data_IF_147512353498
#
_entry.id   IF_147512353498
#
_cell.length_a   1.000
_cell.length_b   1.000
_cell.length_c   1.000
_cell.angle_alpha   90.00
_cell.angle_beta   90.00
_cell.angle_gamma   90.00
#
_symmetry.space_group_name_H-M   'P 1'
#
loop_
_entity.id
_entity.type
_entity.pdbx_description
1 polymer ?
#
# COMPACT_ATOMS: atom_id res chain seq x y z
N UNK A 1 -19.81 4.63 -0.33
CA UNK A 1 -18.48 4.00 0.48
C UNK A 1 -19.07 2.96 0.38
N UNK A 2 -19.33 2.19 0.38
CA UNK A 2 -19.81 0.72 0.48
C UNK A 2 -18.75 -0.27 -1.25
N UNK A 3 -18.92 0.57 -2.52
CA UNK A 3 -18.02 -0.17 -3.63
C UNK A 3 -16.92 0.26 -3.44
N UNK A 4 -15.82 0.98 -2.64
CA UNK A 4 -14.54 0.88 -2.48
C UNK A 4 -14.24 -0.49 -2.13
N UNK A 5 -14.84 -1.17 -1.18
CA UNK A 5 -14.31 -2.22 -0.90
C UNK A 5 -13.83 -3.24 -1.63
N UNK A 6 -13.86 -3.56 -2.84
CA UNK A 6 -14.03 -4.70 -3.33
C UNK A 6 -12.70 -4.78 -3.71
N UNK A 7 -11.97 -3.69 -4.26
CA UNK A 7 -10.81 -4.19 -5.40
C UNK A 7 -9.59 -3.79 -4.60
N UNK A 8 -9.39 -3.57 -3.68
CA UNK A 8 -8.11 -3.68 -2.57
C UNK A 8 -8.04 -5.29 -1.80
N UNK A 9 -9.11 -6.40 -2.23
CA UNK A 9 -9.01 -7.64 -1.76
C UNK A 9 -8.19 -8.26 -2.49
N UNK A 10 -7.74 -7.61 -3.51
CA UNK A 10 -6.71 -8.10 -4.36
C UNK A 10 -5.35 -8.41 -4.22
N UNK A 11 -4.82 -8.17 -2.87
CA UNK A 11 -3.70 -7.03 -2.99
C UNK A 11 -3.23 -7.38 -1.68
N UNK A 12 -3.81 -7.87 -0.90
CA UNK A 12 -3.26 -8.14 0.82
C UNK A 12 -2.38 -9.19 1.09
N UNK A 13 -2.43 -10.29 0.58
CA UNK A 13 -1.36 -11.79 0.71
C UNK A 13 -0.26 -11.52 -0.13
N UNK A 14 0.30 -10.69 -1.04
CA UNK A 14 1.52 -10.95 -1.44
C UNK A 14 2.50 -10.30 -0.85
N UNK A 15 2.61 -9.88 0.10
CA UNK A 15 3.08 -9.10 0.99
C UNK A 15 4.57 -9.63 1.69
N UNK A 16 5.05 -10.81 1.23
CA UNK A 16 6.63 -11.13 2.11
C UNK A 16 7.62 -10.53 1.63
N UNK A 17 7.83 -9.65 0.51
CA UNK A 17 8.85 -8.76 0.30
C UNK A 17 9.18 -7.56 0.96
N UNK A 18 8.51 -8.03 2.45
CA UNK A 18 8.66 -6.07 3.13
C UNK A 18 9.95 -7.19 3.98
N UNK A 19 10.90 -8.21 3.63
CA UNK A 19 11.76 -8.40 4.26
C UNK A 19 13.29 -7.57 4.56
N UNK A 20 12.98 -6.47 3.42
CA UNK A 20 13.90 -5.37 2.62
C UNK A 20 14.01 -4.21 3.27
N UNK A 21 12.42 -4.11 3.16
CA UNK A 21 12.19 -2.74 3.37
C UNK A 21 11.61 -2.40 5.32
N UNK A 22 11.58 -3.23 6.24
CA UNK A 22 10.97 -3.25 7.29
C UNK A 22 11.38 -4.47 8.19
N UNK A 23 12.16 -3.76 9.91
CA UNK A 23 12.67 -4.66 10.61
C UNK A 23 12.01 -3.92 11.69
N UNK A 24 11.08 -4.77 12.73
CA UNK A 24 10.62 -4.19 13.77
C UNK A 24 9.09 -4.16 13.60
N UNK A 25 8.05 -4.57 14.17
CA UNK A 25 7.17 -5.05 15.16
C UNK A 25 6.23 -6.01 14.95
N UNK A 26 6.47 -6.97 14.94
CA UNK A 26 5.54 -8.50 14.93
C UNK A 26 5.09 -8.83 15.51
N UNK A 27 3.31 -8.88 15.90
CA UNK A 27 2.71 -9.09 16.25
C UNK A 27 2.67 -10.71 16.68
N UNK A 28 2.28 -11.30 18.32
CA UNK A 28 2.51 -12.45 18.84
C UNK A 28 1.77 -13.78 17.37
N UNK A 29 0.84 -12.92 17.05
CA UNK A 29 0.04 -14.01 15.97
C UNK A 29 -0.17 -13.23 14.99
N UNK A 30 0.21 -13.05 13.48
CA UNK A 30 -0.07 -12.10 12.36
C UNK A 30 -1.39 -12.23 11.87
N UNK A 31 -1.51 -13.58 12.13
CA UNK A 31 -3.05 -14.05 11.49
C UNK A 31 -4.26 -13.42 12.31
N UNK A 32 -4.13 -14.22 13.42
CA UNK A 32 -4.99 -13.45 14.82
C UNK A 32 -5.33 -12.10 14.59
N UNK A 33 -4.53 -11.05 14.35
CA UNK A 33 -4.23 -9.64 14.44
C UNK A 33 -4.86 -9.45 13.05
N UNK A 34 -4.69 -10.04 11.86
CA UNK A 34 -5.49 -9.99 10.73
C UNK A 34 -6.97 -10.28 10.43
N UNK A 35 -7.26 -11.98 11.75
CA UNK A 35 -8.30 -11.70 11.50
C UNK A 35 -9.75 -10.97 12.20
N UNK A 36 -9.04 -10.46 13.59
CA UNK A 36 -9.82 -9.29 14.11
C UNK A 36 -9.79 -8.29 13.61
N UNK A 37 -8.86 -7.68 12.81
CA UNK A 37 -8.82 -6.36 12.21
C UNK A 37 -10.26 -6.77 10.60
N UNK A 38 -9.90 -7.60 9.97
CA UNK A 38 -11.09 -7.64 9.09
C UNK A 38 -12.33 -8.09 9.57
N UNK A 39 -12.40 -8.78 10.22
CA UNK A 39 -13.69 -9.48 10.41
C UNK A 39 -13.77 -10.71 9.55
N UNK A 40 -14.32 -12.33 9.83
CA UNK A 40 -14.58 -13.20 9.87
C UNK A 40 -14.36 -13.27 7.90
N UNK A 41 -16.09 -12.12 7.62
CA UNK A 41 -16.23 -12.15 5.96
C UNK A 41 -15.14 -11.93 5.16
N UNK A 42 -14.77 -10.67 5.54
CA UNK A 42 -13.60 -10.37 4.60
C UNK A 42 -12.43 -11.20 4.75
N UNK A 43 -12.11 -11.39 5.88
CA UNK A 43 -10.69 -12.05 6.05
C UNK A 43 -10.97 -13.44 4.70
N UNK A 44 -11.94 -14.38 5.05
CA UNK A 44 -12.65 -15.61 4.32
C UNK A 44 -11.93 -14.96 2.71
N UNK A 45 -13.26 -13.93 2.54
CA UNK A 45 -13.00 -13.03 0.68
C UNK A 45 -11.83 -13.19 0.44
N UNK A 46 -10.56 -12.69 1.28
CA UNK A 46 -9.46 -12.10 1.00
C UNK A 46 -8.50 -13.40 0.68
N UNK A 47 -8.72 -14.62 1.52
CA UNK A 47 -7.85 -15.56 1.80
C UNK A 47 -8.47 -16.52 0.07
N UNK A 48 -9.47 -16.34 -0.09
CA UNK A 48 -10.37 -17.06 -1.73
C UNK A 48 -9.33 -16.52 -2.81
N UNK A 49 -9.37 -14.67 -2.52
CA UNK A 49 -8.92 -14.51 -3.96
C UNK A 49 -7.30 -13.98 -3.79
N UNK A 50 -6.70 -14.33 -2.52
CA UNK A 50 -5.32 -15.02 -2.55
C UNK A 50 -4.99 -16.54 -3.28
N UNK A 51 -5.64 -17.10 -2.87
CA UNK A 51 -5.86 -18.35 -3.60
C UNK A 51 -5.95 -18.35 -5.07
N UNK A 52 -7.16 -17.79 -5.58
CA UNK A 52 -7.32 -17.77 -6.52
C UNK A 52 -6.53 -17.12 -8.27
N UNK A 53 -6.12 -15.94 -7.17
CA UNK A 53 -4.91 -15.76 -7.97
C UNK A 53 -3.64 -16.69 -8.10
N UNK A 54 -3.15 -17.46 -7.08
CA UNK A 54 -2.36 -18.09 -7.17
C UNK A 54 -2.25 -19.57 -7.87
N UNK A 55 -3.53 -20.11 -7.95
CA UNK A 55 -3.95 -21.10 -8.41
C UNK A 55 -4.94 -21.12 -9.79
N UNK A 56 -4.64 -20.44 -10.55
CA UNK A 56 -5.70 -19.74 -11.32
C UNK A 56 -6.44 -20.96 -12.06
N UNK A 57 -6.23 -22.33 -12.26
CA UNK A 57 -6.32 -23.17 -13.23
C UNK A 57 -6.94 -24.32 -12.37
N UNK A 58 -7.29 -24.13 -10.80
CA UNK A 58 -7.65 -24.55 -9.48
C UNK A 58 -9.18 -24.83 -9.95
N UNK A 59 -10.12 -25.48 -9.44
CA UNK A 59 -11.30 -25.50 -9.35
C UNK A 59 -12.09 -24.73 -8.61
N UNK A 60 -13.06 -23.53 -8.19
CA UNK A 60 -13.30 -22.79 -7.54
C UNK A 60 -13.77 -23.74 -5.97
N UNK A 61 -14.45 -24.88 -5.80
CA UNK A 61 -14.88 -25.98 -5.07
C UNK A 61 -13.37 -26.12 -3.91
N UNK A 62 -12.05 -26.15 -4.87
CA UNK A 62 -11.36 -26.16 -3.97
C UNK A 62 -10.34 -24.88 -3.77
N UNK A 63 -10.80 -23.99 -4.27
CA UNK A 63 -10.20 -22.54 -3.60
C UNK A 63 -11.42 -22.27 -2.39
N UNK A 64 -12.67 -22.72 -2.15
CA UNK A 64 -13.33 -22.88 -0.46
C UNK A 64 -12.87 -23.31 0.35
N UNK A 65 -12.75 -24.48 -0.18
CA UNK A 65 -11.85 -25.48 1.36
C UNK A 65 -10.58 -24.71 1.63
N UNK A 66 -9.65 -24.59 0.79
CA UNK A 66 -8.61 -23.92 1.25
C UNK A 66 -9.08 -22.64 2.18
N UNK A 67 -9.68 -22.08 1.92
CA UNK A 67 -10.42 -20.50 2.06
C UNK A 67 -10.62 -21.02 3.91
N UNK A 68 -11.62 -21.72 3.67
CA UNK A 68 -12.38 -22.07 5.24
C UNK A 68 -11.01 -23.08 6.18
N UNK A 69 -10.24 -23.28 5.45
CA UNK A 69 -9.12 -24.35 6.36
C UNK A 69 -8.36 -23.25 6.98
N UNK A 70 -8.11 -22.09 6.09
CA UNK A 70 -7.09 -20.85 6.93
C UNK A 70 -7.77 -19.91 7.36
N UNK A 71 -8.99 -19.87 7.31
CA UNK A 71 -10.34 -19.39 8.35
C UNK A 71 -10.66 -19.84 9.54
N UNK A 72 -10.52 -21.12 9.63
CA UNK A 72 -11.10 -21.90 10.37
C UNK A 72 -9.38 -21.72 11.65
N UNK A 73 -8.07 -21.97 10.81
CA UNK A 73 -7.05 -21.66 11.43
C UNK A 73 -7.22 -20.14 12.31
N UNK A 74 -7.11 -19.73 11.49
CA UNK A 74 -7.22 -18.33 12.18
C UNK A 74 -8.16 -17.90 13.58
N UNK A 75 -8.96 -18.51 13.36
CA UNK A 75 -9.93 -18.79 14.33
C UNK A 75 -9.74 -19.43 15.53
N UNK A 76 -8.94 -20.06 15.58
CA UNK A 76 -7.94 -21.19 16.57
C UNK A 76 -7.00 -20.38 17.08
N UNK A 77 -6.10 -19.43 16.74
CA UNK A 77 -5.14 -18.26 16.95
C UNK A 77 -5.76 -17.58 16.94
N UNK A 78 -6.94 -16.89 17.46
CA UNK A 78 -8.11 -15.80 17.72
C UNK A 78 -8.34 -16.24 19.16
N UNK A 79 -8.70 -17.36 19.71
CA UNK A 79 -8.46 -18.10 20.68
C UNK A 79 -7.77 -18.22 21.89
N UNK A 80 -6.38 -18.74 21.50
CA UNK A 80 -4.98 -18.76 21.69
C UNK A 80 -3.63 -18.46 20.55
N UNK A 81 -3.65 -17.38 20.67
CA UNK A 81 -2.27 -17.13 19.95
C UNK A 81 -0.97 -17.94 20.05
N UNK A 82 -0.69 -18.34 21.35
CA UNK A 82 0.36 -19.28 21.87
C UNK A 82 0.09 -20.75 21.04
N UNK A 83 -1.04 -20.74 20.47
CA UNK A 83 -1.32 -22.04 20.04
C UNK A 83 0.07 -22.36 18.53
N UNK A 84 -0.54 -23.67 18.56
CA UNK A 84 1.09 -24.23 17.26
C UNK A 84 0.48 -23.88 16.30
N UNK A 85 2.10 -23.00 15.59
CA UNK A 85 2.28 -22.60 14.29
C UNK A 85 1.40 -21.00 14.29
N UNK A 86 0.54 -20.47 15.20
CA UNK A 86 0.06 -19.56 15.32
C UNK A 86 1.18 -17.78 15.58
N UNK A 87 2.54 -18.13 15.60
CA UNK A 87 3.75 -17.27 15.69
C UNK A 87 4.11 -17.31 14.43
N UNK A 88 3.81 -18.57 13.30
CA UNK A 88 4.59 -17.99 11.87
C UNK A 88 3.67 -16.91 11.15
N UNK A 89 4.38 -16.52 10.35
CA UNK A 89 3.79 -15.24 9.23
C UNK A 89 3.37 -15.97 8.06
N UNK A 90 2.01 -14.95 8.10
CA UNK A 90 1.30 -15.32 6.72
C UNK A 90 2.15 -16.27 5.38
N UNK A 91 3.11 -15.41 5.53
CA UNK A 91 3.63 -15.78 3.90
C UNK A 91 4.02 -17.43 4.34
N UNK A 92 4.30 -18.27 5.37
CA UNK A 92 4.55 -19.60 5.62
C UNK A 92 3.92 -20.01 5.89
N UNK A 93 2.74 -19.44 6.40
CA UNK A 93 1.47 -20.69 6.57
C UNK A 93 0.82 -20.34 5.27
N UNK A 94 0.35 -19.50 4.27
CA UNK A 94 0.20 -19.81 2.81
C UNK A 94 1.02 -20.47 1.85
N UNK A 95 2.10 -20.29 1.95
CA UNK A 95 3.04 -21.29 1.02
C UNK A 95 2.86 -22.73 1.64
N UNK A 96 3.23 -23.34 2.65
CA UNK A 96 2.83 -24.57 3.01
C UNK A 96 1.25 -25.06 2.67
N UNK A 97 -0.13 -23.92 2.78
CA UNK A 97 -0.92 -24.45 1.94
C UNK A 97 -1.17 -24.81 0.69
N UNK A 98 -0.28 -24.00 0.00
CA UNK A 98 -0.31 -23.63 -1.24
C UNK A 98 0.74 -25.39 -1.78
N UNK A 99 1.81 -25.42 -1.40
CA UNK A 99 2.31 -27.26 -0.81
C UNK A 99 1.70 -28.02 -0.74
N UNK A 100 0.85 -27.92 0.14
CA UNK A 100 -0.69 -28.73 0.35
C UNK A 100 -1.71 -29.92 -0.62
N UNK A 101 -1.34 -28.63 -1.84
CA UNK A 101 -2.46 -29.35 -2.54
C UNK A 101 -2.18 -30.13 -3.59
N UNK A 102 -3.09 -31.11 -3.77
CA UNK A 102 -2.30 -32.82 -4.23
C UNK A 102 -2.42 -32.74 -5.10
N UNK A 103 -2.87 -31.01 -6.14
CA UNK A 103 -2.66 -31.64 -7.69
C UNK A 103 -2.13 -30.87 -8.34
N UNK A 104 -1.25 -29.48 -6.92
CA UNK A 104 -0.13 -29.03 -7.66
C UNK A 104 1.04 -29.16 -8.55
N UNK A 105 1.49 -30.36 -8.27
CA UNK A 105 2.36 -31.02 -9.10
C UNK A 105 1.80 -31.26 -10.39
N UNK A 106 0.71 -31.47 -10.71
CA UNK A 106 0.07 -31.71 -11.42
C UNK A 106 -0.18 -30.84 -12.81
N UNK A 107 -0.85 -29.63 -11.82
CA UNK A 107 -1.48 -28.21 -12.82
C UNK A 107 -0.13 -27.55 -13.06
N UNK A 108 0.42 -27.79 -11.76
CA UNK A 108 1.43 -26.22 -11.83
C UNK A 108 2.73 -26.69 -11.62
N UNK A 109 3.49 -27.75 -12.50
CA UNK A 109 4.84 -28.47 -12.54
C UNK A 109 5.59 -27.21 -11.88
N UNK A 110 5.93 -26.27 -12.23
CA UNK A 110 6.96 -25.20 -11.96
C UNK A 110 6.96 -24.49 -10.90
N UNK A 111 5.42 -24.03 -10.18
CA UNK A 111 5.22 -23.89 -9.11
C UNK A 111 5.91 -24.82 -7.85
N UNK A 112 5.76 -25.99 -7.96
CA UNK A 112 5.43 -27.38 -7.46
C UNK A 112 7.17 -27.41 -6.90
N UNK A 113 7.75 -26.79 -7.82
CA UNK A 113 9.27 -26.97 -7.54
C UNK A 113 9.66 -25.76 -6.48
N UNK A 114 8.88 -24.50 -6.16
CA UNK A 114 9.02 -24.06 -5.30
C UNK A 114 8.62 -24.71 -3.63
N UNK A 115 8.19 -25.39 -3.89
CA UNK A 115 7.92 -26.06 -2.36
C UNK A 115 9.03 -26.77 -2.22
N UNK A 116 9.97 -27.14 -2.45
CA UNK A 116 11.68 -27.72 -2.10
C UNK A 116 12.22 -26.80 -1.87
N UNK A 117 12.45 -25.19 -2.01
CA UNK A 117 12.95 -23.97 -1.65
C UNK A 117 13.05 -23.58 0.11
N UNK A 118 14.35 -23.35 0.08
CA UNK A 118 14.21 -22.54 1.71
C UNK A 118 13.35 -21.70 1.48
N UNK A 119 12.62 -21.91 2.94
CA UNK A 119 11.30 -20.83 3.03
C UNK A 119 11.94 -19.59 3.43
N UNK A 120 13.03 -18.74 3.30
CA UNK A 120 13.36 -17.77 2.65
C UNK A 120 13.24 -17.14 1.31
N UNK A 121 13.43 -18.10 0.33
CA UNK A 121 13.31 -18.08 -1.29
C UNK A 121 12.18 -18.48 -1.71
N UNK A 122 10.86 -19.77 -0.79
CA UNK A 122 9.91 -19.63 -1.30
C UNK A 122 8.88 -19.06 -1.59
N UNK A 123 8.37 -17.96 -0.98
CA UNK A 123 7.34 -16.90 -1.30
C UNK A 123 7.83 -16.24 -2.47
N UNK A 124 9.26 -15.68 -2.43
CA UNK A 124 10.11 -15.13 -3.98
C UNK A 124 9.41 -16.54 -5.11
N UNK A 125 10.08 -17.14 -4.96
CA UNK A 125 9.22 -18.30 -6.24
C UNK A 125 8.08 -18.29 -6.43
N UNK A 126 7.24 -18.55 -5.73
CA UNK A 126 5.55 -18.80 -5.84
C UNK A 126 5.26 -17.20 -6.90
N UNK A 127 5.64 -16.27 -5.65
CA UNK A 127 5.49 -14.85 -6.74
C UNK A 127 5.76 -14.78 -7.93
N UNK A 128 6.61 -15.43 -8.49
CA UNK A 128 7.34 -15.33 -10.02
C UNK A 128 6.33 -16.56 -11.03
N UNK A 129 5.21 -16.99 -10.77
CA UNK A 129 4.55 -17.57 -11.10
C UNK A 129 3.41 -17.57 -11.11
N UNK A 130 2.92 -16.35 -10.38
CA UNK A 130 2.28 -15.43 -10.54
C UNK A 130 1.58 -15.00 -12.08
N UNK A 131 0.86 -15.49 -12.19
CA UNK A 131 0.19 -14.91 -13.96
C UNK A 131 -0.41 -13.98 -13.79
N UNK A 132 -0.39 -12.42 -14.20
CA UNK A 132 -1.02 -11.51 -14.04
C UNK A 132 -2.06 -11.12 -15.64
N UNK A 133 -1.81 -11.59 -16.46
CA UNK A 133 -2.59 -11.63 -17.54
C UNK A 133 -2.91 -13.06 -18.17
N UNK A 134 -3.71 -14.07 -17.25
CA UNK A 134 -4.03 -15.29 -17.70
C UNK A 134 -4.87 -15.56 -19.01
N UNK A 135 -4.66 -16.47 -19.44
CA UNK A 135 -5.32 -16.35 -20.98
C UNK A 135 -6.47 -17.00 -20.39
N UNK A 136 -7.30 -16.73 -20.30
CA UNK A 136 -8.80 -17.12 -19.28
C UNK A 136 -9.86 -17.05 -20.42
N UNK A 137 -10.90 -17.81 -20.15
CA UNK A 137 -12.02 -17.35 -21.20
C UNK A 137 -12.42 -16.23 -20.95
N UNK A 138 -13.34 -15.16 -21.79
CA UNK A 138 -13.93 -14.35 -21.39
C UNK A 138 -15.14 -14.67 -20.47
N UNK A 139 -15.59 -13.67 -19.33
CA UNK A 139 -16.51 -13.82 -18.50
C UNK A 139 -17.70 -14.29 -19.22
N UNK A 140 -18.23 -14.98 -19.24
CA UNK A 140 -19.45 -15.13 -20.14
C UNK A 140 -20.92 -15.10 -19.55
N UNK A 141 -21.62 -14.03 -19.76
CA UNK A 141 -22.74 -13.73 -18.51
C UNK A 141 -23.75 -15.02 -18.85
N UNK A 142 -24.03 -15.52 -18.04
CA UNK A 142 -25.60 -16.41 -17.90
C UNK A 142 -26.96 -15.75 -18.58
N UNK A 143 -27.82 -16.43 -18.94
CA UNK A 143 -28.87 -15.88 -19.15
C UNK A 143 -29.60 -15.38 -18.18
N UNK A 144 -30.28 -14.66 -17.82
CA UNK A 144 -30.79 -13.68 -16.31
C UNK A 144 -31.44 -14.74 -15.52
N UNK A 145 -32.41 -15.50 -16.09
CA UNK A 145 -33.00 -16.72 -15.28
C UNK A 145 -32.16 -17.79 -14.85
N UNK A 146 -31.55 -18.37 -15.50
CA UNK A 146 -30.11 -19.39 -14.93
C UNK A 146 -29.04 -18.52 -13.84
N UNK A 147 -28.71 -17.09 -14.06
CA UNK A 147 -27.59 -16.98 -12.90
C UNK A 147 -28.82 -16.33 -11.93
N UNK A 148 -30.14 -16.00 -11.75
CA UNK A 148 -30.39 -16.08 -10.99
C UNK A 148 -31.37 -17.45 -10.20
N UNK A 149 -31.37 -18.32 -10.89
CA UNK A 149 -31.59 -19.73 -10.15
C UNK A 149 -30.45 -20.21 -9.74
N UNK A 150 -29.13 -20.26 -10.21
CA UNK A 150 -28.10 -20.87 -9.79
C UNK A 150 -26.95 -19.97 -8.20
N UNK A 151 -27.59 -18.17 -8.30
CA UNK A 151 -27.84 -17.55 -7.44
C UNK A 151 -28.76 -17.88 -6.27
N UNK A 152 -29.69 -18.24 -6.39
CA UNK A 152 -30.69 -18.99 -5.24
C UNK A 152 -30.57 -20.21 -4.66
N UNK A 153 -30.67 -20.95 -5.65
CA UNK A 153 -29.60 -22.56 -5.12
C UNK A 153 -28.61 -22.64 -4.82
N UNK A 154 -27.52 -21.82 -5.21
CA UNK A 154 -26.31 -21.43 -4.42
C UNK A 154 -26.17 -21.48 -2.77
N UNK A 155 -25.81 -22.70 -2.35
CA UNK A 155 -25.80 -23.07 -1.05
C UNK A 155 -24.33 -22.19 -0.21
N UNK A 156 -23.28 -21.89 -0.99
CA UNK A 156 -21.97 -21.46 -0.83
C UNK A 156 -22.36 -19.63 -1.19
N UNK A 157 -23.18 -19.36 -0.95
CA UNK A 157 -23.29 -17.84 -0.88
C UNK A 157 -21.40 -17.14 -0.32
N UNK A 158 -20.69 -16.92 -1.26
CA UNK A 158 -19.88 -16.91 -0.51
C UNK A 158 -19.47 -15.93 -0.46
N UNK A 159 -19.89 -14.64 -0.20
CA UNK A 159 -19.38 -13.42 0.22
C UNK A 159 -20.94 -12.91 0.21
N UNK A 160 -22.15 -12.99 0.94
CA UNK A 160 -23.07 -12.17 1.35
C UNK A 160 -23.09 -10.94 1.37
N UNK A 161 -22.08 -10.62 1.32
CA UNK A 161 -21.52 -8.90 1.92
C UNK A 161 -21.04 -8.27 0.48
N UNK A 162 -21.07 -9.07 -0.56
CA UNK A 162 -19.93 -9.09 -2.09
C UNK A 162 -21.26 -7.82 -2.82
N UNK A 163 -20.92 -6.93 -3.31
CA UNK A 163 -21.31 -6.03 -4.31
C UNK A 163 -22.54 -6.74 -5.53
N UNK A 164 -21.92 -7.59 -5.91
CA UNK A 164 -22.25 -8.38 -6.97
C UNK A 164 -23.35 -9.66 -6.37
N UNK A 165 -23.06 -10.30 -5.49
CA UNK A 165 -24.43 -10.91 -4.69
C UNK A 165 -25.40 -10.06 -3.82
N UNK A 166 -25.01 -9.29 -3.56
CA UNK A 166 -26.51 -8.71 -3.10
C UNK A 166 -27.48 -7.96 -3.99
N UNK A 167 -26.35 -7.34 -5.23
CA UNK A 167 -27.24 -6.79 -6.42
C UNK A 167 -27.90 -8.05 -7.23
N UNK A 168 -27.29 -9.06 -7.07
CA UNK A 168 -27.81 -10.48 -7.75
C UNK A 168 -29.31 -10.68 -6.79
N UNK A 169 -28.68 -10.52 -5.13
CA UNK A 169 -30.25 -10.96 -4.30
C UNK A 169 -31.36 -9.63 -4.78
N UNK A 170 -30.90 -8.38 -4.98
CA UNK A 170 -32.05 -7.34 -5.06
C UNK A 170 -32.67 -7.98 -6.30
N UNK A 171 -31.84 -7.82 -7.39
CA UNK A 171 -32.29 -7.88 -8.71
C UNK A 171 -33.01 -9.06 -9.09
N UNK A 172 -32.75 -10.35 -8.80
CA UNK A 172 -33.10 -11.41 -9.11
C UNK A 172 -34.81 -11.31 -8.18
N UNK A 173 -34.93 -11.07 -7.76
CA UNK A 173 -37.10 -10.36 -7.25
C UNK A 173 -37.43 -9.60 -8.03
N UNK A 174 -36.91 -9.06 -8.90
CA UNK A 174 -37.72 -7.90 -9.77
C UNK A 174 -38.34 -8.51 -10.93
N UNK A 175 -38.97 -7.59 -11.72
CA UNK A 175 -39.99 -8.30 -13.07
C UNK A 175 -38.50 -8.02 -13.93
N UNK A 176 -37.44 -7.70 -13.98
CA UNK A 176 -36.38 -7.61 -15.03
C UNK A 176 -35.26 -7.37 -14.05
N UNK A 177 -35.22 -8.78 -13.82
CA UNK A 177 -33.66 -8.92 -12.75
C UNK A 177 -32.36 -8.43 -14.10
N UNK A 178 -32.27 -8.95 -15.70
CA UNK A 178 -31.66 -8.21 -16.79
C UNK A 178 -30.99 -6.76 -16.55
N UNK A 179 -32.44 -5.99 -16.89
CA UNK A 179 -32.04 -4.84 -16.26
C UNK A 179 -32.00 -4.15 -15.07
N UNK A 180 -32.24 -4.51 -14.27
CA UNK A 180 -30.95 -4.19 -12.82
C UNK A 180 -30.16 -4.77 -12.49
N UNK A 181 -29.11 -6.20 -12.78
CA UNK A 181 -28.10 -6.13 -12.73
C UNK A 181 -27.39 -5.88 -13.70
N UNK A 182 -27.66 -5.68 -15.06
CA UNK A 182 -26.51 -5.49 -16.35
C UNK A 182 -25.62 -4.54 -16.04
N UNK A 183 -25.99 -3.55 -15.31
CA UNK A 183 -24.80 -2.64 -15.25
C UNK A 183 -24.01 -2.38 -14.22
N UNK A 184 -23.93 -3.65 -13.23
CA UNK A 184 -23.02 -4.04 -12.06
C UNK A 184 -21.60 -4.37 -12.19
N UNK A 185 -21.49 -4.59 -13.67
CA UNK A 185 -20.04 -4.63 -14.44
C UNK A 185 -19.66 -3.12 -14.54
N UNK A 186 -20.68 -2.11 -14.98
CA UNK A 186 -20.19 -0.66 -15.24
C UNK A 186 -20.02 -0.08 -14.05
N UNK A 187 -20.23 -0.34 -12.69
CA UNK A 187 -19.99 -0.09 -11.26
C UNK A 187 -18.61 -0.69 -11.39
N UNK A 188 -18.03 -1.60 -11.26
CA UNK A 188 -16.80 -1.67 -11.06
C UNK A 188 -16.04 -1.09 -12.30
N UNK A 189 -16.27 -0.50 -13.41
CA UNK A 189 -15.22 -0.10 -14.20
C UNK A 189 -14.05 1.14 -13.56
N UNK A 190 -14.96 2.37 -12.70
CA UNK A 190 -14.06 3.19 -12.40
C UNK A 190 -13.43 2.48 -11.34
N UNK A 191 -13.88 1.68 -10.60
CA UNK A 191 -12.97 0.77 -9.07
C UNK A 191 -11.85 0.32 -9.71
N UNK A 192 -11.40 -0.22 -11.08
CA UNK A 192 -9.99 -0.19 -11.94
C UNK A 192 -9.45 0.62 -12.47
N UNK A 193 -10.28 1.84 -13.09
CA UNK A 193 -9.60 2.65 -14.09
C UNK A 193 -8.86 3.55 -13.30
N UNK A 194 -9.12 3.87 -11.40
CA UNK A 194 -8.69 4.99 -10.43
C UNK A 194 -7.52 4.30 -10.04
N UNK A 195 -7.28 3.37 -9.84
CA UNK A 195 -5.57 2.48 -9.53
C UNK A 195 -5.22 2.53 -10.30
N UNK A 196 -5.37 2.51 -11.82
CA UNK A 196 -4.73 1.72 -12.74
C UNK A 196 -3.92 3.23 -13.45
N UNK A 197 -5.02 4.03 -13.48
CA UNK A 197 -4.74 5.09 -13.85
C UNK A 197 -3.50 5.99 -12.80
N UNK A 198 -3.94 6.17 -11.32
CA UNK A 198 -3.07 6.90 -10.31
C UNK A 198 -1.89 6.21 -11.01
N UNK A 199 -1.88 4.43 -11.14
CA UNK A 199 -0.36 3.79 -10.73
C UNK A 199 0.81 4.49 -11.85
N UNK A 200 0.17 4.35 -12.97
CA UNK A 200 0.25 5.21 -14.62
C UNK A 200 0.91 6.50 -13.90
N UNK A 201 0.06 7.75 -13.82
CA UNK A 201 0.56 8.77 -13.75
C UNK A 201 1.61 8.95 -12.66
N UNK A 202 1.73 8.00 -11.26
CA UNK A 202 2.64 8.37 -10.24
C UNK A 202 3.78 7.82 -10.88
N UNK A 203 4.08 6.62 -11.77
CA UNK A 203 5.53 5.84 -12.75
C UNK A 203 5.76 6.51 -13.78
N UNK A 204 5.03 7.44 -14.44
CA UNK A 204 5.50 8.61 -15.45
C UNK A 204 6.20 9.49 -14.67
N UNK A 205 5.51 10.45 -13.78
CA UNK A 205 6.65 10.95 -13.11
C UNK A 205 7.23 10.36 -12.05
N UNK A 206 7.86 9.55 -11.39
CA UNK A 206 8.93 8.51 -11.41
C UNK A 206 10.11 8.75 -12.02
N UNK A 207 9.75 8.51 -13.79
CA UNK A 207 10.28 8.01 -14.68
C UNK A 207 10.91 9.55 -14.90
N UNK A 208 10.53 10.51 -14.57
CA UNK A 208 10.94 11.99 -14.94
C UNK A 208 11.71 12.00 -13.71
N UNK A 209 11.31 12.32 -12.70
CA UNK A 209 12.57 12.71 -11.53
C UNK A 209 13.68 11.93 -10.57
N UNK A 210 13.50 10.50 -11.33
CA UNK A 210 13.89 9.71 -10.63
C UNK A 210 13.62 9.09 -9.19
N UNK A 211 13.69 8.30 -8.60
CA UNK A 211 13.33 7.76 -6.83
C UNK A 211 13.63 9.18 -6.58
N UNK A 212 14.77 9.85 -6.04
CA UNK A 212 14.88 10.64 -5.15
C UNK A 212 13.83 12.00 -5.34
N UNK A 213 13.41 12.62 -6.62
CA UNK A 213 13.03 13.85 -6.35
C UNK A 213 11.29 12.99 -6.75
N UNK A 214 11.15 11.78 -7.00
CA UNK A 214 9.99 11.14 -6.91
C UNK A 214 9.19 10.78 -4.99
N UNK A 215 10.35 10.72 -4.61
CA UNK A 215 10.22 10.55 -2.76
C UNK A 215 9.67 12.16 -2.40
N UNK A 216 10.83 13.27 -3.06
CA UNK A 216 10.29 14.45 -2.50
C UNK A 216 8.93 15.31 -2.39
N UNK A 217 8.23 14.45 -4.30
CA UNK A 217 6.67 14.90 -4.06
C UNK A 217 5.72 14.03 -3.28
N UNK A 218 5.98 13.10 -3.02
CA UNK A 218 5.94 12.39 -1.85
C UNK A 218 5.81 12.85 -0.35
N UNK A 219 6.70 13.06 -0.11
CA UNK A 219 7.29 14.13 1.37
C UNK A 219 6.15 15.07 1.11
N UNK A 220 6.00 16.12 -0.26
CA UNK A 220 5.15 17.62 -0.14
C UNK A 220 3.22 16.83 0.28
N UNK A 221 3.09 15.81 -0.90
CA UNK A 221 1.80 15.46 -0.55
C UNK A 221 1.62 14.58 0.40
N UNK A 222 2.18 13.49 1.63
CA UNK A 222 2.10 13.19 2.73
C UNK A 222 1.83 14.41 3.63
N UNK A 223 2.65 15.60 3.56
CA UNK A 223 2.82 16.46 4.52
C UNK A 223 1.59 16.97 4.50
N UNK A 224 1.36 17.70 3.50
CA UNK A 224 0.13 18.20 3.04
C UNK A 224 -1.20 17.65 4.15
N UNK A 225 -1.48 16.29 3.45
CA UNK A 225 -2.47 15.52 3.58
C UNK A 225 -2.77 15.32 5.59
N UNK A 226 -1.14 15.23 6.23
CA UNK A 226 -1.10 14.85 7.77
C UNK A 226 -0.19 15.22 8.38
N UNK A 227 0.02 16.61 8.40
CA UNK A 227 1.05 17.63 9.05
C UNK A 227 1.34 17.17 10.59
N UNK A 228 -0.03 16.78 10.96
CA UNK A 228 0.24 16.52 12.43
C UNK A 228 1.40 14.79 12.97
N UNK A 229 1.82 14.48 11.61
CA UNK A 229 2.44 13.06 11.31
C UNK A 229 4.04 13.90 12.09
N UNK A 230 4.80 12.79 12.70
CA UNK A 230 5.88 12.91 12.80
C UNK A 230 6.75 13.24 11.55
N UNK A 231 7.83 13.90 11.92
CA UNK A 231 8.89 14.29 10.51
C UNK A 231 9.45 13.08 10.43
N UNK A 232 10.61 12.54 11.27
CA UNK A 232 10.86 11.09 10.88
C UNK A 232 9.88 10.10 10.12
N UNK A 233 8.58 9.64 10.55
CA UNK A 233 7.42 9.17 9.84
C UNK A 233 7.25 9.51 8.28
N UNK A 234 6.55 10.97 8.35
CA UNK A 234 6.69 11.20 7.11
C UNK A 234 7.73 11.23 6.03
N UNK A 235 9.38 11.33 6.06
CA UNK A 235 10.52 10.82 5.68
C UNK A 235 10.51 9.18 5.53
N UNK A 236 10.13 8.86 6.67
CA UNK A 236 10.60 7.21 6.38
C UNK A 236 9.24 6.37 5.32
N UNK A 237 7.88 6.98 5.42
CA UNK A 237 6.93 6.50 4.52
C UNK A 237 6.78 6.82 3.39
N UNK A 238 7.59 7.98 2.99
CA UNK A 238 7.66 8.81 1.36
C UNK A 238 8.49 8.21 0.98
N UNK A 239 9.70 7.97 1.55
CA UNK A 239 10.98 7.05 0.96
C UNK A 239 10.66 5.86 0.69
N UNK A 240 10.25 5.13 1.26
CA UNK A 240 9.61 3.78 1.23
C UNK A 240 8.57 3.71 0.14
N UNK A 241 7.47 4.50 -0.08
CA UNK A 241 6.54 4.71 -1.32
C UNK A 241 7.50 5.10 -2.36
N UNK A 242 8.54 6.08 -2.54
CA UNK A 242 9.31 5.80 -3.40
C UNK A 242 10.13 5.18 -3.94
N UNK A 243 10.63 3.97 -3.45
CA UNK A 243 10.77 2.50 -3.54
C UNK A 243 10.06 1.79 -4.15
N UNK A 244 8.43 1.78 -4.19
CA UNK A 244 7.75 1.07 -4.67
C UNK A 244 7.55 1.54 -6.06
N UNK A 245 8.37 2.88 -6.63
CA UNK A 245 8.66 3.58 -7.91
C UNK A 245 9.99 2.40 -8.98
N UNK A 246 11.17 2.66 -8.18
CA UNK A 246 11.92 1.54 -8.76
C UNK A 246 11.47 0.21 -8.78
N UNK A 247 10.68 -0.20 -7.84
CA UNK A 247 10.15 -1.67 -8.22
C UNK A 247 9.36 -2.13 -8.97
N UNK A 248 8.44 -0.98 -8.85
CA UNK A 248 6.91 -1.57 -9.73
C UNK A 248 7.06 -0.95 -11.42
N UNK A 249 7.41 0.53 -11.17
CA UNK A 249 7.33 1.07 -12.64
C UNK A 249 8.33 0.56 -13.81
N UNK A 250 9.03 -0.11 -13.20
CA UNK A 250 10.28 -1.02 -14.65
C UNK A 250 9.09 -2.20 -14.93
N UNK A 251 8.22 -2.82 -14.20
CA UNK A 251 7.30 -4.21 -14.82
C UNK A 251 6.36 -3.56 -16.04
N UNK A 252 6.44 -4.46 -16.71
CA UNK A 252 5.44 -4.35 -18.01
C UNK A 252 3.92 -4.15 -17.14
N UNK A 253 3.24 -3.28 -18.26
CA UNK A 253 2.34 -1.83 -18.04
C UNK A 253 1.13 -2.99 -17.53
N UNK A 254 0.74 -4.11 -17.28
CA UNK A 254 -0.48 -5.07 -16.59
C UNK A 254 0.06 -5.53 -15.41
N UNK A 255 1.11 -5.82 -15.00
CA UNK A 255 1.68 -6.25 -13.77
C UNK A 255 2.15 -4.61 -12.05
N UNK A 256 2.64 -3.66 -13.28
CA UNK A 256 2.24 -2.47 -12.55
C UNK A 256 1.56 -2.30 -10.80
N UNK A 257 0.17 -2.55 -11.67
CA UNK A 257 -1.11 -1.72 -10.78
C UNK A 257 -1.10 -3.07 -9.47
N UNK A 258 -0.98 -4.25 -9.33
CA UNK A 258 -0.58 -5.07 -8.45
C UNK A 258 0.66 -5.20 -7.59
N UNK A 259 1.56 -4.73 -8.03
CA UNK A 259 2.84 -4.67 -7.43
C UNK A 259 2.78 -3.46 -6.56
N UNK A 260 2.08 -2.29 -7.75
CA UNK A 260 2.15 -1.05 -6.68
C UNK A 260 0.93 -0.83 -5.24
N UNK A 261 -0.10 -1.72 -5.56
CA UNK A 261 -1.14 -1.83 -4.20
C UNK A 261 -0.60 -2.76 -3.28
N UNK A 262 0.46 -4.06 -3.81
CA UNK A 262 0.92 -5.01 -2.68
C UNK A 262 1.69 -4.31 -1.81
N UNK A 263 2.33 -3.55 -2.28
CA UNK A 263 3.31 -2.54 -1.57
C UNK A 263 3.12 -1.19 -0.70
N UNK A 264 2.07 -0.77 -1.83
CA UNK A 264 1.23 0.66 -0.59
C UNK A 264 0.77 0.15 0.32
N UNK A 265 0.00 -0.63 0.16
CA UNK A 265 -1.11 -1.68 1.81
C UNK A 265 -0.43 -1.47 2.47
N UNK A 266 1.05 -2.18 2.51
CA UNK A 266 2.41 -2.67 3.61
C UNK A 266 2.75 -1.46 4.34
N UNK A 267 3.15 -0.21 2.85
CA UNK A 267 3.52 1.24 3.78
C UNK A 267 2.82 2.10 4.54
N UNK A 268 1.22 2.17 3.89
CA UNK A 268 0.42 2.38 5.01
C UNK A 268 0.08 1.39 6.09
N UNK A 269 -0.01 0.12 5.97
CA UNK A 269 -0.24 -0.06 6.96
C UNK A 269 1.19 0.24 8.33
N UNK A 270 2.04 0.49 7.68
CA UNK A 270 3.59 0.49 9.12
C UNK A 270 2.88 2.30 9.30
N UNK A 271 2.22 3.15 8.45
CA UNK A 271 1.92 3.88 8.71
C UNK A 271 0.95 4.44 10.16
N UNK A 272 -0.30 3.49 9.92
CA UNK A 272 -1.26 3.05 10.97
C UNK A 272 -0.72 2.53 11.89
N UNK A 273 0.00 1.68 12.29
CA UNK A 273 0.74 0.71 13.21
C UNK A 273 1.31 1.90 14.51
N UNK A 274 2.48 3.00 13.89
CA UNK A 274 3.07 4.01 14.63
C UNK A 274 1.99 5.12 14.86
N UNK A 275 0.82 5.40 14.04
CA UNK A 275 -0.35 6.05 14.43
C UNK A 275 -0.86 5.57 15.66
N UNK A 276 -1.26 4.55 15.58
CA UNK A 276 -1.99 3.94 16.93
C UNK A 276 -1.28 4.01 17.82
N UNK A 277 -0.02 3.65 18.11
CA UNK A 277 0.76 4.07 19.36
C UNK A 277 0.94 5.58 19.83
N UNK A 278 0.38 6.22 18.74
CA UNK A 278 0.52 7.88 19.12
C UNK A 278 -0.52 8.83 18.37
N UNK A 279 -1.62 8.59 18.26
CA UNK A 279 -2.62 9.10 17.27
C UNK A 279 -2.25 10.65 17.40
N UNK A 280 -2.06 11.12 16.46
CA UNK A 280 -1.41 12.92 16.53
C UNK A 280 -2.91 13.46 15.01
N UNK A 281 -3.34 12.90 14.28
CA UNK A 281 -4.96 13.30 13.44
C UNK A 281 -5.84 12.14 13.43
N UNK A 282 -6.96 12.86 13.10
CA UNK A 282 -8.21 12.15 13.50
C UNK A 282 -8.65 11.78 12.01
N UNK A 283 -7.79 12.12 11.37
CA UNK A 283 -8.03 12.09 8.99
C UNK A 283 -6.88 10.49 9.38
N UNK A 284 -5.81 10.60 9.45
CA UNK A 284 -5.49 9.88 9.73
C UNK A 284 -5.92 7.97 10.60
N UNK A 285 -6.09 8.66 11.91
CA UNK A 285 -7.36 7.48 12.18
C UNK A 285 -8.54 7.07 11.33
N UNK A 286 -9.06 7.93 11.02
CA UNK A 286 -10.45 7.18 9.64
C UNK A 286 -9.93 6.52 9.07
N UNK A 287 -8.64 7.64 7.98
CA UNK A 287 -8.69 6.25 6.68
C UNK A 287 -8.18 4.61 7.75
N UNK A 288 -7.01 4.48 8.50
CA UNK A 288 -6.74 3.88 9.18
C UNK A 288 -7.76 2.51 9.98
N UNK A 289 -8.62 3.04 10.25
CA UNK A 289 -9.66 2.10 10.96
C UNK A 289 -11.12 2.32 10.50
N UNK A 290 -11.55 2.76 9.55
CA UNK A 290 -12.58 2.77 8.29
C UNK A 290 -12.63 1.27 7.95
N UNK A 291 -11.72 1.18 7.37
CA UNK A 291 -11.72 -0.23 6.21
C UNK A 291 -10.08 -0.46 5.73
N UNK A 292 -9.85 -1.63 6.76
CA UNK A 292 -8.41 -2.21 5.97
C UNK A 292 -8.55 -1.81 4.25
N UNK A 293 -9.47 -2.15 3.78
CA UNK A 293 -9.51 -2.15 2.07
C UNK A 293 -9.53 -0.70 1.31
N UNK A 294 -10.30 -0.06 1.97
CA UNK A 294 -10.49 2.09 1.64
C UNK A 294 -9.20 2.36 2.05
N UNK A 295 -8.16 1.95 2.65
CA UNK A 295 -6.88 2.76 3.29
C UNK A 295 -6.29 3.33 1.99
N UNK A 296 -6.58 2.85 0.91
CA UNK A 296 -5.31 3.45 -0.02
C UNK A 296 -6.14 4.81 -0.70
N UNK A 297 -7.14 4.27 -0.74
CA UNK A 297 -8.16 5.16 -1.87
C UNK A 297 -8.26 6.16 -0.58
N UNK A 298 -8.86 6.10 0.61
CA UNK A 298 -8.84 6.91 1.91
C UNK A 298 -7.59 8.03 1.79
N UNK A 299 -6.42 7.34 1.97
CA UNK A 299 -5.03 8.42 1.61
C UNK A 299 -4.80 8.61 0.23
N UNK A 300 -5.60 8.21 -0.78
CA UNK A 300 -5.20 8.75 -1.70
C UNK A 300 -6.00 10.43 -1.88
N UNK A 301 -7.35 10.00 -1.29
CA UNK A 301 -8.24 11.00 -1.13
C UNK A 301 -8.00 12.15 -0.60
N UNK A 302 -7.47 12.01 0.61
CA UNK A 302 -6.68 13.20 1.60
C UNK A 302 -6.30 14.41 0.65
N UNK A 303 -6.83 15.43 1.04
CA UNK A 303 -6.21 16.41 0.72
C UNK A 303 -5.63 17.33 1.50
N UNK A 304 -4.93 18.87 1.33
CA UNK A 304 -4.40 19.70 2.36
C UNK A 304 -5.22 19.49 3.75
N UNK A 305 -4.70 19.82 5.05
CA UNK A 305 -5.34 19.75 6.15
C UNK A 305 -5.52 21.05 6.44
N UNK A 306 -6.41 21.85 6.15
CA UNK A 306 -6.92 22.99 6.83
C UNK A 306 -7.14 23.16 7.97
N UNK A 307 -7.18 22.12 9.34
CA UNK A 307 -7.61 22.36 10.30
C UNK A 307 -5.93 22.75 10.76
N UNK A 308 -4.76 22.26 10.75
CA UNK A 308 -3.43 22.52 10.78
C UNK A 308 -3.34 23.52 10.85
N UNK A 309 -3.01 23.92 12.57
CA UNK A 309 -2.37 25.15 12.38
C UNK A 309 -0.46 25.27 12.29
N UNK A 310 -0.07 25.96 11.52
CA UNK A 310 1.29 26.06 11.12
C UNK A 310 2.27 26.22 12.67
N UNK A 311 3.34 25.48 12.19
CA UNK A 311 4.14 25.31 13.41
C UNK A 311 5.12 26.80 13.14
N UNK A 312 5.35 27.37 14.06
CA UNK A 312 6.58 28.27 14.56
C UNK A 312 7.58 27.91 13.53
N UNK A 313 8.20 28.88 13.15
CA UNK A 313 9.70 28.93 12.39
C UNK A 313 10.55 28.51 13.43
N UNK A 314 11.53 27.60 13.24
CA UNK A 314 12.66 27.35 14.13
C UNK A 314 13.72 27.48 13.38
N UNK A 315 14.62 28.15 13.15
CA UNK A 315 15.81 28.28 12.66
C UNK A 315 16.70 27.26 12.75
N UNK A 316 17.15 26.88 13.88
CA UNK A 316 17.84 25.91 14.03
C UNK A 316 17.84 24.07 13.50
N UNK A 317 16.19 24.31 13.01
CA UNK A 317 15.88 23.41 12.28
C UNK A 317 16.39 23.45 10.28
N UNK A 318 16.88 24.44 10.31
CA UNK A 318 17.51 24.74 8.72
C UNK A 318 18.86 24.94 9.42
N UNK A 319 18.95 25.17 10.65
CA UNK A 319 20.76 25.37 10.40
C UNK A 319 21.42 23.81 10.58
N UNK A 320 22.26 24.04 9.28
CA UNK A 320 23.28 22.77 8.87
C UNK A 320 25.11 23.18 9.47
N UNK A 321 25.42 21.85 9.98
CA UNK A 321 27.19 21.95 10.23
C UNK A 321 27.57 21.37 9.23
N UNK A 322 29.29 21.39 9.24
CA UNK A 322 30.39 20.79 8.22
C UNK A 322 30.15 19.40 8.56
N UNK A 323 29.32 18.72 9.25
CA UNK A 323 29.45 17.26 9.53
C UNK A 323 28.24 16.58 8.23
N UNK A 324 27.18 17.51 8.05
CA UNK A 324 26.78 16.86 6.74
C UNK A 324 27.39 16.97 5.27
N UNK A 325 28.69 17.20 5.14
CA UNK A 325 29.73 16.82 4.16
C UNK A 325 30.58 15.80 4.34
N UNK A 326 30.47 14.84 5.14
CA UNK A 326 30.80 13.41 5.66
C UNK A 326 30.10 12.63 5.64
N UNK A 327 28.86 12.73 5.83
CA UNK A 327 27.66 12.03 5.58
C UNK A 327 27.75 11.41 3.95
N UNK A 328 27.42 9.98 4.19
CA UNK A 328 26.42 9.33 3.34
C UNK A 328 25.75 9.60 2.75
N UNK A 329 25.84 9.56 1.15
CA UNK A 329 24.43 10.81 0.43
C UNK A 329 23.13 10.76 0.73
N UNK A 330 22.89 9.14 1.36
CA UNK A 330 21.77 8.56 1.58
C UNK A 330 21.08 9.54 2.64
N UNK A 331 22.56 9.43 3.79
CA UNK A 331 21.69 10.64 5.16
C UNK A 331 21.71 11.99 5.16
N UNK A 332 22.47 12.54 3.71
CA UNK A 332 22.28 13.86 3.27
C UNK A 332 20.95 14.15 2.92
N UNK A 333 20.34 13.10 2.05
CA UNK A 333 18.99 13.38 1.38
C UNK A 333 18.22 12.97 2.56
N UNK A 334 18.36 12.50 3.61
CA UNK A 334 17.31 12.32 4.62
C UNK A 334 17.23 13.27 5.72
N UNK A 335 18.41 14.34 5.54
CA UNK A 335 18.40 15.34 6.16
C UNK A 335 17.81 16.49 5.57
N UNK A 336 18.10 16.63 4.03
CA UNK A 336 17.27 17.46 3.05
C UNK A 336 15.66 17.45 3.19
N UNK A 337 15.03 15.67 2.71
CA UNK A 337 13.80 15.76 3.31
C UNK A 337 12.95 16.10 4.93
N UNK A 338 14.04 15.74 5.74
CA UNK A 338 13.73 16.48 6.67
C UNK A 338 13.10 18.24 6.98
N UNK A 339 14.74 18.57 6.44
CA UNK A 339 14.35 20.01 6.21
C UNK A 339 12.74 20.63 5.34
N UNK A 340 12.52 20.33 4.21
CA UNK A 340 11.33 19.63 3.61
C UNK A 340 10.08 19.70 4.26
N UNK A 341 9.87 18.93 4.46
CA UNK A 341 8.62 18.04 5.53
C UNK A 341 8.61 19.38 6.76
N UNK A 342 9.52 20.24 7.83
CA UNK A 342 9.48 21.11 8.91
C UNK A 342 8.76 22.21 8.01
N UNK A 343 9.50 22.68 7.08
CA UNK A 343 9.00 23.67 5.69
C UNK A 343 7.66 23.87 5.73
N UNK A 344 7.20 22.58 5.23
CA UNK A 344 5.71 22.76 4.60
C UNK A 344 4.87 22.95 6.07
N UNK A 345 5.61 22.23 7.15
CA UNK A 345 4.82 22.20 8.56
C UNK A 345 5.08 23.80 8.88
N UNK A 346 5.61 24.43 8.27
CA UNK A 346 5.75 25.94 8.79
C UNK A 346 5.07 26.74 7.48
N UNK A 347 5.15 26.26 6.08
CA UNK A 347 4.55 26.68 5.22
C UNK A 347 3.33 25.94 4.61
N UNK A 348 2.32 25.28 5.01
CA UNK A 348 1.71 24.20 4.38
C UNK A 348 0.68 24.39 3.08
N UNK A 349 0.97 25.43 2.55
CA UNK A 349 0.00 26.45 1.67
C UNK A 349 0.88 26.39 0.78
N UNK A 350 2.41 26.40 0.85
CA UNK A 350 3.19 26.63 -0.73
C UNK A 350 3.48 25.63 -1.40
N UNK A 351 3.26 26.26 -2.80
CA UNK A 351 3.13 25.96 -3.80
C UNK A 351 4.52 24.96 -4.16
N UNK A 352 4.17 23.84 -5.26
CA UNK A 352 5.35 22.82 -5.20
C UNK A 352 6.65 23.98 -6.11
N UNK A 353 6.54 24.92 -7.16
CA UNK A 353 7.37 25.95 -7.45
C UNK A 353 8.17 26.39 -6.86
N UNK A 354 7.66 27.12 -5.47
CA UNK A 354 8.46 27.66 -4.43
C UNK A 354 8.98 26.62 -3.57
N UNK A 355 8.14 25.70 -3.52
CA UNK A 355 8.80 24.97 -2.76
C UNK A 355 10.51 24.01 -3.00
N UNK A 356 10.13 24.02 -4.56
CA UNK A 356 11.09 23.38 -5.54
C UNK A 356 12.42 24.66 -5.71
N UNK A 357 12.06 25.82 -5.54
CA UNK A 357 12.94 26.97 -5.78
C UNK A 357 14.13 26.79 -3.71
N UNK A 358 12.95 26.39 -3.39
CA UNK A 358 13.75 26.98 -2.12
C UNK A 358 14.96 25.61 -1.65
N UNK A 359 14.12 24.39 -2.20
CA UNK A 359 14.91 23.08 -2.20
C UNK A 359 16.24 23.28 -3.24
N UNK A 360 15.78 23.89 -4.15
CA UNK A 360 17.11 24.07 -4.87
C UNK A 360 18.39 25.08 -4.38
N UNK A 361 17.70 26.07 -3.93
CA UNK A 361 18.83 27.10 -3.24
C UNK A 361 19.34 26.50 -2.15
N UNK A 362 18.44 25.30 -1.30
CA UNK A 362 18.94 24.90 0.07
C UNK A 362 20.19 23.85 -0.77
N UNK A 363 19.81 23.10 -1.84
CA UNK A 363 21.06 21.77 -2.54
C UNK A 363 22.62 22.74 -2.88
N UNK A 364 22.17 24.14 -3.53
CA UNK A 364 23.09 24.50 -3.77
C UNK A 364 23.86 25.59 -2.53
N UNK A 365 23.12 25.77 -1.43
CA UNK A 365 24.03 26.04 -0.24
C UNK A 365 25.06 25.16 0.31
N UNK A 366 24.50 24.25 0.41
CA UNK A 366 25.10 22.84 1.05
C UNK A 366 26.39 22.29 0.42
N UNK A 367 26.45 22.14 -0.76
CA UNK A 367 27.06 22.11 -2.24
C UNK A 367 28.57 23.07 -2.53
N UNK A 368 28.02 24.56 -1.48
CA UNK A 368 29.00 25.54 -1.39
C UNK A 368 29.75 25.24 -0.71
N UNK A 369 28.79 25.23 0.37
CA UNK A 369 29.74 24.92 1.99
C UNK A 369 30.28 23.69 2.31
N UNK A 370 30.08 22.79 1.80
CA UNK A 370 31.15 21.15 1.54
C UNK A 370 32.19 21.54 0.68
N UNK A 371 32.25 22.64 -0.11
CA UNK A 371 33.67 23.11 -0.74
C UNK A 371 34.46 23.77 -0.50
N UNK A 372 33.82 24.19 0.33
CA UNK A 372 34.85 25.86 1.03
C UNK A 372 35.61 24.67 1.49
N UNK A 373 36.93 25.44 2.24
CA UNK A 373 38.03 25.48 2.42
C UNK A 373 37.60 25.45 4.28
N UNK A 374 36.94 26.40 4.98
CA UNK A 374 35.98 26.20 6.21
C UNK A 374 35.20 26.04 6.11
N UNK A 375 34.47 25.01 5.99
CA UNK A 375 33.04 24.38 5.93
C UNK A 375 32.21 25.25 6.95
N UNK A 376 32.80 25.13 8.39
CA UNK A 376 31.90 25.77 9.72
C UNK A 376 31.86 27.20 9.33
N UNK A 377 32.92 27.74 9.01
CA UNK A 377 32.22 28.80 8.78
C UNK A 377 31.57 29.65 7.66
N UNK A 378 31.85 28.68 6.55
CA UNK A 378 30.21 28.29 5.57
C UNK A 378 29.55 28.67 5.96
N UNK A 379 28.89 27.62 6.39
CA UNK A 379 27.73 27.33 6.98
C UNK A 379 26.92 27.87 8.11
N UNK A 380 27.84 28.64 9.25
CA UNK A 380 27.48 29.64 9.70
C UNK A 380 27.23 31.25 9.29
N UNK A 381 27.43 31.30 8.24
CA UNK A 381 27.59 32.86 7.40
C UNK A 381 26.68 32.82 6.65
N UNK A 382 26.57 31.16 5.70
CA UNK A 382 25.69 31.41 4.72
C UNK A 382 24.40 31.19 4.82
N UNK A 383 24.25 30.21 5.93
CA UNK A 383 23.04 29.48 7.01
C UNK A 383 22.07 30.93 7.10
N UNK A 384 22.21 31.58 7.92
CA UNK A 384 21.21 33.02 7.85
C UNK A 384 20.74 33.82 6.54
N UNK A 385 21.21 33.52 5.94
CA UNK A 385 21.13 34.08 4.67
C UNK A 385 20.32 33.39 3.67
N UNK A 386 20.18 32.27 3.55
CA UNK A 386 19.27 31.18 3.29
C UNK A 386 18.14 30.55 3.91
N UNK A 387 18.28 30.53 5.21
CA UNK A 387 16.82 30.88 5.94
C UNK A 387 15.97 32.34 5.51
N UNK A 388 16.76 33.43 5.42
CA UNK A 388 15.57 34.25 5.10
C UNK A 388 15.72 34.39 3.62
N UNK A 389 16.09 33.91 2.68
CA UNK A 389 15.75 33.70 1.31
C UNK A 389 14.87 32.78 1.46
N UNK A 390 14.73 32.00 1.74
CA UNK A 390 13.73 30.50 2.21
C UNK A 390 12.29 31.19 2.83
N UNK A 391 12.42 31.98 3.68
CA UNK A 391 11.28 32.67 4.34
C UNK A 391 10.56 33.71 3.03
N UNK A 392 11.46 34.45 2.79
CA UNK A 392 11.07 35.40 1.80
C UNK A 392 10.01 34.92 0.42
N UNK A 393 10.58 33.95 0.16
CA UNK A 393 10.21 33.01 -1.45
C UNK A 393 9.00 32.37 -0.72
N UNK A 394 8.68 31.70 0.76
CA UNK A 394 7.28 30.76 1.03
C UNK A 394 6.80 32.05 1.57
N UNK A 395 6.81 33.92 1.65
CA UNK A 395 5.73 34.45 1.84
C UNK A 395 4.72 34.72 0.74
#
# INVERSE_FOLDING_TARGET
MKWVTFICLLFLFSSAYSRGVFRRDAHKSEIAHRFKDLGEENFKGLVLVAFSQNLQKTPFDDHVKLAKEVTDFAKTCVADESAENCGKSLHILFAEKLCGVASLRETYGELADCCSKPEAEKHECFLKYKDDDPSLPALVRPEPDALCASFQENTQKFLGTYQYETTLEKCCATADPHACYSKVFDEFKPLVEEPTQLVKKNCEEFEKLGEYGFQNELIIRYTKRAPQVSTPTLVDISRKLGKVGTRCCKLPEAQRMGCAEDFLSVVLNGLCVRHEKAPVSERVTKCCTESLVNRRPCFSALELDATFVPKEFVAETFTFHADVCTLPEHEQQIKKQTALVELLKHKPKASEEKLKTVLGNFSAFVQKCCAAADKEACFSEEGPKLVASSQAELA
#
